data_IF_646454483923
#
_entry.id   IF_646454483923
#
_cell.length_a   1.000
_cell.length_b   1.000
_cell.length_c   1.000
_cell.angle_alpha   90.00
_cell.angle_beta   90.00
_cell.angle_gamma   90.00
#
_symmetry.space_group_name_H-M   'P 1'
#
loop_
_entity.id
_entity.type
_entity.pdbx_description
1 polymer ?
#
# COMPACT_ATOMS: atom_id res chain seq x y z
N UNK A 1 10.97 9.56 4.72
CA UNK A 1 9.41 9.51 5.32
C UNK A 1 8.82 9.04 6.86
N UNK A 2 8.65 9.42 7.69
CA UNK A 2 8.47 9.01 8.61
C UNK A 2 7.25 8.31 8.66
N UNK A 3 6.50 7.15 9.86
CA UNK A 3 5.73 6.73 10.00
C UNK A 3 3.96 7.16 9.86
N UNK A 4 4.38 8.15 10.68
CA UNK A 4 3.25 8.90 10.65
C UNK A 4 2.96 10.09 9.71
N UNK A 5 4.00 10.58 9.24
CA UNK A 5 3.43 11.65 7.78
C UNK A 5 3.12 9.90 6.55
N UNK A 6 3.56 9.22 6.87
CA UNK A 6 2.54 8.18 5.85
C UNK A 6 1.13 7.80 6.22
N UNK A 7 1.30 7.88 7.39
CA UNK A 7 -0.28 7.45 8.08
C UNK A 7 -1.14 8.67 7.29
N UNK A 8 -0.64 9.85 7.39
CA UNK A 8 -1.23 11.09 6.80
C UNK A 8 -1.44 11.19 5.24
N UNK A 9 -0.33 10.78 4.74
CA UNK A 9 -0.15 10.48 3.14
C UNK A 9 -1.99 9.70 3.01
N UNK A 10 -1.47 8.58 3.19
CA UNK A 10 -2.51 7.58 3.06
C UNK A 10 -4.06 7.98 3.20
N UNK A 11 -4.28 8.68 4.76
CA UNK A 11 -5.44 9.24 5.16
C UNK A 11 -5.77 10.34 3.61
N UNK A 12 -5.00 11.26 3.49
CA UNK A 12 -4.91 12.31 2.66
C UNK A 12 -5.39 11.92 1.08
N UNK A 13 -4.90 10.76 1.14
CA UNK A 13 -4.74 9.78 -0.65
C UNK A 13 -6.54 9.35 -0.63
N UNK A 14 -6.64 9.15 0.60
CA UNK A 14 -8.23 8.26 0.80
C UNK A 14 -9.27 9.38 0.55
N UNK A 15 -8.98 10.94 1.17
CA UNK A 15 -9.58 11.90 1.32
C UNK A 15 -9.78 12.90 -0.24
N UNK A 16 -8.72 12.59 -0.68
CA UNK A 16 -8.69 13.39 -2.45
C UNK A 16 -9.40 12.67 -3.58
N UNK A 17 -9.24 11.66 -3.24
CA UNK A 17 -9.40 10.69 -4.17
C UNK A 17 -10.92 10.31 -3.96
N UNK A 18 -11.67 10.54 -2.77
CA UNK A 18 -12.85 9.90 -2.62
C UNK A 18 -12.74 8.35 -2.33
N UNK A 19 -14.01 7.44 -2.10
CA UNK A 19 -14.33 6.07 -1.82
C UNK A 19 -13.68 5.45 -3.36
N UNK A 20 -13.09 4.65 -3.55
CA UNK A 20 -12.68 3.65 -4.05
C UNK A 20 -12.20 2.27 -3.53
N UNK A 21 -12.74 1.17 -4.29
CA UNK A 21 -12.20 -0.06 -3.79
C UNK A 21 -11.03 -0.57 -3.79
N UNK A 22 -9.94 0.25 -3.92
CA UNK A 22 -8.23 0.42 -3.49
C UNK A 22 -7.60 1.60 -4.32
N UNK A 23 -6.48 1.84 -3.57
CA UNK A 23 -5.58 2.89 -4.13
C UNK A 23 -3.98 2.26 -3.99
N UNK A 24 -3.75 3.11 -4.46
CA UNK A 24 -1.94 2.06 -4.87
C UNK A 24 -1.30 3.15 -4.15
N UNK A 25 -0.59 3.01 -3.50
CA UNK A 25 0.82 3.47 -2.71
C UNK A 25 2.40 3.05 -3.75
N UNK A 26 3.16 3.78 -3.27
CA UNK A 26 4.60 3.51 -4.21
C UNK A 26 5.49 2.70 -2.98
N UNK A 27 6.10 1.49 -3.28
CA UNK A 27 7.10 0.74 -2.73
C UNK A 27 7.79 0.93 -1.71
N UNK A 28 8.04 2.49 -1.43
CA UNK A 28 9.00 2.82 -0.25
C UNK A 28 8.02 3.31 0.87
N UNK A 29 6.52 3.60 0.52
CA UNK A 29 5.62 4.11 0.66
C UNK A 29 5.05 2.04 1.97
N UNK A 30 5.26 1.18 1.55
CA UNK A 30 4.94 0.11 1.71
C UNK A 30 5.90 -0.81 2.35
N UNK A 31 7.47 -0.17 2.17
CA UNK A 31 8.52 -0.60 3.20
C UNK A 31 8.13 -0.07 4.11
N UNK A 32 8.28 1.15 4.41
CA UNK A 32 7.90 1.84 5.55
C UNK A 32 7.01 1.53 6.03
N UNK A 33 5.67 1.36 5.94
CA UNK A 33 4.63 0.86 6.12
C UNK A 33 4.71 -0.82 6.94
N UNK A 34 5.28 -1.48 6.47
CA UNK A 34 5.38 -2.78 7.18
C UNK A 34 6.51 -2.49 7.69
N UNK A 35 7.53 -1.99 7.66
CA UNK A 35 8.83 -2.09 8.91
C UNK A 35 7.97 -1.77 10.18
N UNK A 36 6.66 -0.77 10.16
CA UNK A 36 6.48 -0.40 11.41
C UNK A 36 4.85 -0.82 11.50
N UNK A 37 4.81 -1.72 10.72
CA UNK A 37 2.96 -2.45 11.34
C UNK A 37 2.17 -1.91 11.11
N UNK A 38 2.11 -1.06 10.33
CA UNK A 38 0.56 -0.37 9.61
C UNK A 38 -0.14 -0.61 9.19
N UNK A 39 0.72 -1.51 8.20
CA UNK A 39 -0.51 -2.49 7.06
C UNK A 39 -0.61 -3.71 7.48
N UNK A 40 -1.80 -4.47 7.24
CA UNK A 40 -2.77 -5.94 7.03
C UNK A 40 -2.08 -6.71 5.98
N UNK A 41 -1.16 -7.29 5.60
CA UNK A 41 -0.99 -8.14 4.32
C UNK A 41 -2.21 -8.91 3.89
N UNK A 42 -2.69 -8.98 2.84
CA UNK A 42 -3.77 -9.85 2.97
C UNK A 42 -3.35 -10.78 1.62
N UNK A 43 -2.79 -10.68 0.50
CA UNK A 43 -1.87 -11.42 -0.37
C UNK A 43 -0.86 -10.90 -1.15
N UNK A 44 0.00 -11.20 -1.86
CA UNK A 44 0.67 -11.22 -2.70
C UNK A 44 0.75 -12.24 -3.48
N UNK A 45 0.92 -11.67 -5.27
CA UNK A 45 0.56 -12.20 -6.20
C UNK A 45 1.77 -12.06 -7.51
N UNK A 46 1.97 -12.73 -7.59
CA UNK A 46 3.15 -12.80 -9.37
C UNK A 46 1.99 -12.81 -10.23
N UNK A 47 2.42 -11.81 -11.20
CA UNK A 47 1.50 -11.74 -12.15
C UNK A 47 1.89 -12.82 -13.81
N UNK A 48 3.06 -13.00 -13.74
CA UNK A 48 3.82 -13.98 -14.66
C UNK A 48 4.44 -12.92 -15.47
N UNK A 49 4.20 -11.28 -15.55
CA UNK A 49 4.86 -10.35 -16.15
C UNK A 49 6.70 -9.56 -15.66
N UNK A 50 7.01 -10.25 -14.38
CA UNK A 50 7.62 -9.84 -13.49
C UNK A 50 7.37 -8.90 -12.71
N UNK A 51 6.06 -8.67 -12.97
CA UNK A 51 4.93 -7.38 -11.62
C UNK A 51 4.97 -8.65 -10.51
N UNK A 52 4.86 -7.92 -9.29
CA UNK A 52 4.28 -8.42 -8.26
C UNK A 52 3.42 -7.17 -7.42
N UNK A 53 2.09 -8.00 -7.02
CA UNK A 53 1.04 -6.96 -7.12
C UNK A 53 0.72 -7.75 -4.98
N UNK A 54 1.19 -6.66 -4.33
CA UNK A 54 0.71 -6.85 -3.08
C UNK A 54 -0.49 -6.27 -2.72
N UNK A 55 -1.52 -6.71 -1.97
CA UNK A 55 -2.50 -6.29 -1.59
C UNK A 55 -2.70 -6.18 0.15
N UNK A 56 -3.16 -5.06 1.00
CA UNK A 56 -2.94 -4.81 1.84
C UNK A 56 -4.14 -3.90 2.93
N UNK A 57 -4.31 -3.72 3.56
CA UNK A 57 -5.38 -2.75 4.64
C UNK A 57 -4.47 -1.95 5.47
N UNK A 58 -5.19 -0.54 5.17
CA UNK A 58 -4.63 0.41 6.43
C UNK A 58 -5.91 0.86 6.79
N UNK A 59 -6.43 0.65 7.97
CA UNK A 59 -7.81 1.51 8.61
C UNK A 59 -9.07 0.85 7.98
N UNK A 60 -8.88 -0.03 7.16
CA UNK A 60 -10.44 -0.34 6.54
C UNK A 60 -10.21 -0.33 5.07
N UNK A 61 -8.80 0.61 4.81
CA UNK A 61 -9.23 0.97 3.43
C UNK A 61 -8.11 0.12 2.69
N UNK A 62 -8.44 -0.38 1.42
CA UNK A 62 -7.53 -1.39 0.85
C UNK A 62 -6.46 -0.50 -0.09
N UNK A 63 -5.54 -0.99 -0.21
CA UNK A 63 -4.26 -0.56 -1.10
C UNK A 63 -3.52 -1.52 -1.44
N UNK A 64 -2.42 -1.23 -2.79
CA UNK A 64 -1.96 -1.85 -3.87
C UNK A 64 -0.90 -1.51 -3.59
N UNK A 65 -0.29 -2.35 -3.50
CA UNK A 65 1.73 -2.08 -4.29
C UNK A 65 2.16 -2.93 -5.09
N UNK A 66 2.85 -2.10 -6.04
CA UNK A 66 3.43 -2.76 -7.44
C UNK A 66 5.15 -2.91 -7.34
N UNK A 67 5.42 -4.21 -7.19
CA UNK A 67 7.06 -4.15 -7.08
C UNK A 67 7.61 -5.03 -8.56
N UNK A 68 8.55 -4.72 -8.72
CA UNK A 68 9.63 -5.75 -9.66
C UNK A 68 9.73 -7.30 -9.13
N UNK A 69 9.65 -8.36 -9.74
CA UNK A 69 10.57 -9.38 -9.28
C UNK A 69 11.94 -9.98 -9.21
N UNK A 70 12.77 -10.19 -8.49
CA UNK A 70 14.14 -9.76 -8.41
C UNK A 70 14.69 -10.74 -8.92
#
# INVERSE_FOLDING_TARGET
>A
MGPEDLKVSLRKRVYEFGEKTAYVIYPEEFAVGLEHNLFHVLSQEDRGDGTIVTKMTFEGKMFLCFTEKD
#
